data_IF_126737560956
#
_entry.id   IF_126737560956
#
_cell.length_a   1.000
_cell.length_b   1.000
_cell.length_c   1.000
_cell.angle_alpha   90.00
_cell.angle_beta   90.00
_cell.angle_gamma   90.00
#
_symmetry.space_group_name_H-M   'P 1'
#
loop_
_entity.id
_entity.type
_entity.pdbx_description
1 polymer ?
#
# COMPACT_ATOMS: atom_id res chain seq x y z
N UNK A 1 7.70 -35.08 0.89
CA UNK A 1 9.03 -35.45 1.28
C UNK A 1 8.99 -35.26 2.80
N UNK A 2 9.27 -33.93 3.05
CA UNK A 2 9.26 -33.73 4.29
C UNK A 2 8.34 -33.77 5.71
N UNK A 3 7.02 -33.25 5.04
CA UNK A 3 5.68 -33.61 5.65
C UNK A 3 5.36 -35.10 5.65
N UNK A 4 5.21 -36.16 4.58
CA UNK A 4 5.37 -37.18 4.82
C UNK A 4 6.14 -38.26 6.03
N UNK A 5 6.94 -37.53 6.47
CA UNK A 5 7.95 -37.87 7.10
C UNK A 5 7.75 -37.73 8.54
N UNK A 6 7.10 -36.24 8.78
CA UNK A 6 6.72 -35.78 9.99
C UNK A 6 5.07 -36.67 10.29
N UNK A 7 3.99 -36.77 9.39
CA UNK A 7 3.14 -37.81 9.44
C UNK A 7 3.25 -39.02 9.84
N UNK A 8 4.47 -39.52 9.06
CA UNK A 8 4.78 -41.01 9.45
C UNK A 8 5.44 -40.98 10.89
N UNK A 9 6.31 -40.74 10.85
CA UNK A 9 7.11 -40.35 12.21
C UNK A 9 6.64 -40.30 14.00
N UNK A 10 5.50 -39.56 13.92
CA UNK A 10 4.74 -38.88 15.17
C UNK A 10 5.59 -38.70 16.08
N UNK A 11 6.48 -37.07 16.24
CA UNK A 11 7.41 -36.97 17.18
C UNK A 11 6.07 -36.91 18.67
N UNK A 12 7.02 -37.05 19.52
CA UNK A 12 6.78 -37.01 20.40
C UNK A 12 6.34 -35.70 20.96
N UNK A 13 6.77 -34.16 20.13
CA UNK A 13 7.17 -33.24 20.51
C UNK A 13 6.51 -32.33 19.77
N UNK A 14 5.71 -31.14 19.66
CA UNK A 14 4.94 -30.44 18.74
C UNK A 14 5.70 -29.84 18.20
N UNK A 15 5.64 -29.67 16.84
CA UNK A 15 6.87 -29.34 15.20
C UNK A 15 5.65 -28.48 15.47
N UNK A 16 6.55 -27.17 15.31
CA UNK A 16 5.68 -25.63 14.40
C UNK A 16 6.29 -26.08 13.19
N UNK A 17 5.25 -25.87 12.26
CA UNK A 17 5.71 -25.61 10.55
C UNK A 17 4.87 -24.41 10.41
N UNK A 18 5.57 -23.68 9.17
CA UNK A 18 4.96 -22.25 9.01
C UNK A 18 5.23 -22.71 7.44
N UNK A 19 3.83 -22.31 7.08
CA UNK A 19 3.88 -22.83 5.25
C UNK A 19 2.65 -21.58 4.58
N UNK A 20 2.91 -21.35 3.21
CA UNK A 20 2.18 -20.44 2.87
C UNK A 20 0.64 -20.92 2.31
N UNK A 21 -0.26 -19.98 2.54
CA UNK A 21 -1.89 -21.14 2.08
C UNK A 21 -1.96 -21.93 1.05
N UNK A 22 -1.30 -20.98 -0.15
CA UNK A 22 -1.48 -21.01 -1.68
C UNK A 22 -0.99 -22.40 -1.82
N UNK A 23 0.08 -23.13 -1.30
CA UNK A 23 1.05 -24.39 -1.48
C UNK A 23 -0.01 -25.52 -1.19
N UNK A 24 -1.22 -25.61 -0.63
CA UNK A 24 -1.60 -27.11 -0.40
C UNK A 24 -3.29 -26.73 0.03
N UNK A 25 -4.02 -26.15 -1.08
CA UNK A 25 -5.40 -26.77 -1.33
C UNK A 25 -5.43 -28.61 -1.50
N UNK A 26 -5.60 -28.91 0.00
CA UNK A 26 -6.28 -30.15 -0.22
C UNK A 26 -5.09 -31.38 -0.04
N UNK A 27 -4.12 -31.49 -0.15
CA UNK A 27 -3.15 -32.97 0.02
C UNK A 27 -3.10 -33.07 1.61
N UNK A 28 -2.96 -32.54 2.40
CA UNK A 28 -2.75 -32.53 4.02
C UNK A 28 -3.75 -33.37 4.58
N UNK A 29 -5.79 -33.35 4.13
CA UNK A 29 -6.63 -33.84 4.50
C UNK A 29 -6.54 -35.23 4.12
N UNK A 30 -6.34 -35.33 2.46
CA UNK A 30 -5.98 -36.48 2.20
C UNK A 30 -5.51 -38.02 2.50
N UNK A 31 -4.48 -37.30 3.15
CA UNK A 31 -3.39 -38.42 4.28
C UNK A 31 -4.01 -39.09 5.41
N UNK A 32 -5.35 -38.59 5.70
CA UNK A 32 -6.03 -39.24 6.69
C UNK A 32 -5.63 -38.71 8.63
N UNK A 33 -4.93 -38.14 8.25
CA UNK A 33 -4.58 -36.64 9.35
C UNK A 33 -6.01 -36.02 9.64
N UNK A 34 -6.77 -36.27 11.02
CA UNK A 34 -7.73 -35.68 11.71
C UNK A 34 -7.46 -34.03 12.28
N UNK A 35 -8.50 -33.45 11.73
CA UNK A 35 -8.36 -31.63 12.16
C UNK A 35 -8.85 -31.72 13.72
N UNK A 36 -7.81 -30.98 14.17
CA UNK A 36 -8.16 -30.99 16.05
C UNK A 36 -7.60 -31.67 16.79
N UNK A 37 -7.17 -33.06 16.51
CA UNK A 37 -6.21 -34.00 16.76
C UNK A 37 -4.87 -34.16 16.38
N UNK A 38 -4.42 -34.25 15.42
CA UNK A 38 -3.65 -34.61 14.84
C UNK A 38 -2.81 -33.06 14.54
N UNK A 39 -3.54 -32.23 13.52
CA UNK A 39 -3.43 -31.46 13.07
C UNK A 39 -4.23 -30.22 13.39
N UNK A 40 -3.65 -29.01 14.08
CA UNK A 40 -4.54 -27.54 14.29
C UNK A 40 -3.99 -26.65 13.24
N UNK A 41 -4.43 -26.29 12.40
CA UNK A 41 -4.62 -24.93 10.84
C UNK A 41 -4.93 -23.89 12.13
N UNK A 42 -3.97 -22.78 12.02
CA UNK A 42 -4.17 -21.40 12.85
C UNK A 42 -3.62 -20.42 11.61
N UNK A 43 -4.79 -20.31 10.78
CA UNK A 43 -4.38 -18.89 9.07
C UNK A 43 -4.09 -17.75 10.15
N UNK A 44 -2.72 -17.39 10.19
CA UNK A 44 -1.97 -16.72 10.34
C UNK A 44 -2.47 -15.20 9.74
N UNK A 45 -3.00 -15.09 8.28
CA UNK A 45 -3.32 -14.04 7.40
C UNK A 45 -4.73 -13.80 7.97
N UNK A 46 -5.47 -14.70 8.61
CA UNK A 46 -7.03 -14.35 8.90
C UNK A 46 -7.07 -14.08 10.19
N UNK A 47 -6.08 -14.39 11.08
CA UNK A 47 -6.14 -13.88 12.50
C UNK A 47 -5.54 -12.23 12.50
N UNK A 48 -4.68 -12.00 11.85
CA UNK A 48 -4.37 -10.55 11.04
C UNK A 48 -4.74 -9.61 10.39
N UNK A 49 -5.49 -10.44 9.15
CA UNK A 49 -6.88 -9.80 8.57
C UNK A 49 -7.75 -8.99 8.98
N UNK A 50 -8.28 -9.55 10.35
CA UNK A 50 -9.32 -9.20 10.71
C UNK A 50 -9.46 -7.89 11.09
N UNK A 51 -10.79 -7.15 11.90
CA UNK A 51 -10.69 -5.43 12.27
C UNK A 51 -9.42 -5.12 13.27
N UNK A 52 -9.24 -6.55 14.23
CA UNK A 52 -8.17 -6.42 15.35
C UNK A 52 -6.72 -6.73 14.90
N UNK A 53 -6.72 -7.68 13.52
CA UNK A 53 -5.56 -8.27 13.81
C UNK A 53 -4.66 -7.19 13.25
N UNK A 54 -4.53 -6.00 13.01
CA UNK A 54 -3.41 -5.34 12.25
C UNK A 54 -2.71 -4.55 13.60
N UNK A 55 -3.76 -4.35 14.92
CA UNK A 55 -3.45 -3.98 16.39
C UNK A 55 -2.21 -4.93 16.93
N UNK A 56 -3.19 -6.27 16.76
CA UNK A 56 -2.15 -7.60 17.28
C UNK A 56 -0.83 -7.63 16.62
N UNK A 57 -0.94 -7.87 15.22
CA UNK A 57 0.62 -7.71 14.63
C UNK A 57 1.21 -6.53 14.72
N UNK A 58 0.95 -5.26 14.96
CA UNK A 58 1.63 -4.16 15.24
C UNK A 58 2.16 -4.42 16.43
N UNK A 59 1.73 -5.46 17.86
CA UNK A 59 2.11 -5.56 19.19
C UNK A 59 3.35 -6.44 19.00
N UNK A 60 3.13 -7.89 17.92
CA UNK A 60 3.91 -8.32 17.86
C UNK A 60 4.90 -8.18 17.26
N UNK A 61 5.00 -7.21 16.06
CA UNK A 61 5.98 -6.60 15.22
C UNK A 61 7.28 -5.97 16.23
N UNK A 62 6.55 -4.93 17.38
CA UNK A 62 7.38 -4.12 17.91
C UNK A 62 8.04 -5.43 18.86
N UNK A 63 7.08 -6.32 19.37
CA UNK A 63 8.09 -7.06 20.43
C UNK A 63 9.06 -7.83 19.91
N UNK A 64 9.21 -8.58 18.73
CA UNK A 64 10.22 -8.55 17.87
C UNK A 64 11.57 -7.92 17.72
N UNK A 65 10.83 -6.50 16.97
CA UNK A 65 11.95 -5.93 17.19
C UNK A 65 12.85 -5.31 18.34
N UNK A 66 12.31 -5.45 19.41
CA UNK A 66 12.61 -4.59 20.85
C UNK A 66 13.21 -6.16 21.42
N UNK A 67 12.84 -7.12 21.20
CA UNK A 67 14.23 -8.14 21.74
C UNK A 67 15.16 -8.34 20.73
N UNK A 68 15.26 -7.92 19.79
CA UNK A 68 16.53 -8.16 18.29
C UNK A 68 17.48 -6.61 18.90
N UNK A 69 16.62 -5.51 19.23
CA UNK A 69 17.53 -4.35 19.69
C UNK A 69 18.27 -4.57 20.93
N UNK A 70 17.43 -5.46 22.01
CA UNK A 70 18.29 -6.06 23.21
C UNK A 70 19.47 -7.03 22.95
N UNK A 71 19.10 -7.70 22.19
CA UNK A 71 20.59 -8.27 21.97
C UNK A 71 21.79 -7.61 21.01
N UNK A 72 21.25 -6.54 20.55
CA UNK A 72 22.32 -5.66 19.69
C UNK A 72 23.16 -4.46 20.74
N UNK A 73 24.49 -4.69 21.35
CA UNK A 73 24.96 -3.48 22.16
C UNK A 73 25.13 -2.50 21.94
N UNK A 74 25.29 -2.19 19.83
CA UNK A 74 25.56 -0.92 19.37
C UNK A 74 25.16 -0.01 19.98
N UNK A 75 23.53 -0.08 20.18
CA UNK A 75 22.30 0.98 20.45
C UNK A 75 22.67 0.76 21.91
N UNK A 76 21.77 1.63 22.44
CA UNK A 76 20.95 1.80 23.79
C UNK A 76 20.19 0.44 23.71
N UNK A 77 20.00 -0.19 24.67
CA UNK A 77 18.69 -1.05 24.71
C UNK A 77 17.48 0.22 24.87
N UNK A 78 16.31 -0.24 24.62
CA UNK A 78 14.88 0.47 24.45
C UNK A 78 13.98 -0.27 24.01
N UNK A 79 13.03 1.13 23.55
CA UNK A 79 11.91 0.20 22.34
C UNK A 79 12.11 0.86 20.98
N UNK A 80 12.28 0.08 20.12
CA UNK A 80 12.95 0.38 18.47
C UNK A 80 11.85 1.59 18.19
N UNK A 81 10.85 1.71 18.51
CA UNK A 81 9.97 2.97 18.67
C UNK A 81 10.64 4.38 18.34
N UNK A 82 11.19 4.46 19.91
CA UNK A 82 11.72 5.84 20.29
C UNK A 82 13.29 6.28 19.60
N UNK A 83 13.41 5.59 18.66
CA UNK A 83 14.39 6.05 17.66
C UNK A 83 13.83 6.59 16.52
N UNK A 84 12.59 6.25 16.07
CA UNK A 84 11.72 6.66 15.41
C UNK A 84 10.82 7.62 15.67
N UNK A 85 11.44 8.50 14.71
CA UNK A 85 10.22 9.91 14.75
C UNK A 85 8.86 9.73 13.94
N UNK A 86 7.94 10.22 15.10
CA UNK A 86 6.29 9.69 14.63
C UNK A 86 5.92 11.14 13.91
N UNK A 87 6.50 12.33 14.28
CA UNK A 87 5.76 13.46 13.73
C UNK A 87 6.44 14.41 13.35
N UNK A 88 6.44 15.51 12.17
CA UNK A 88 6.97 16.36 11.58
C UNK A 88 6.77 17.52 12.01
N UNK A 89 7.67 18.36 12.31
CA UNK A 89 7.84 19.77 12.92
C UNK A 89 7.33 20.88 12.16
N UNK A 90 6.99 21.62 12.73
CA UNK A 90 6.59 23.17 11.76
C UNK A 90 7.41 23.65 11.34
N UNK A 91 8.74 23.32 11.47
CA UNK A 91 10.00 23.95 11.08
C UNK A 91 10.63 23.14 9.68
N UNK A 92 9.66 21.79 9.85
CA UNK A 92 9.80 20.89 8.36
C UNK A 92 8.80 21.51 8.05
N UNK A 93 7.33 22.38 7.92
CA UNK A 93 6.27 22.35 7.56
C UNK A 93 6.37 23.89 6.79
N UNK A 94 7.12 24.77 7.24
CA UNK A 94 7.38 26.26 7.14
C UNK A 94 7.66 26.28 5.12
N UNK A 95 8.32 26.10 4.83
CA UNK A 95 8.64 26.15 3.48
C UNK A 95 7.60 25.56 2.45
N UNK A 96 7.14 24.37 2.56
CA UNK A 96 6.51 23.41 2.08
C UNK A 96 4.83 23.73 2.01
N UNK A 97 4.35 24.54 3.60
CA UNK A 97 3.01 24.79 3.59
C UNK A 97 2.56 25.88 2.42
N UNK A 98 3.67 27.27 2.63
CA UNK A 98 4.25 28.05 1.77
C UNK A 98 3.55 27.72 0.22
N UNK A 99 4.12 26.85 -0.45
CA UNK A 99 4.48 26.17 -1.68
C UNK A 99 3.01 25.55 -1.57
N UNK A 100 2.33 24.90 -0.55
CA UNK A 100 1.14 24.30 -0.59
C UNK A 100 -0.20 25.15 -0.64
N UNK A 101 0.13 26.28 -0.12
CA UNK A 101 -0.91 27.65 -0.05
C UNK A 101 -1.23 27.99 -1.50
N UNK A 102 0.36 28.42 -2.52
CA UNK A 102 0.28 28.98 -3.60
C UNK A 102 -0.24 28.20 -4.90
N UNK A 103 0.06 26.44 -4.02
CA UNK A 103 -0.73 25.92 -5.34
C UNK A 103 -2.47 25.48 -5.11
N UNK A 104 -2.69 25.65 -3.72
CA UNK A 104 -4.08 25.73 -3.87
C UNK A 104 -4.89 26.93 -3.98
N UNK A 105 -4.33 28.02 -3.76
CA UNK A 105 -4.98 29.04 -4.26
C UNK A 105 -5.31 29.05 -5.93
N UNK A 106 -4.22 28.45 -6.27
CA UNK A 106 -3.77 28.89 -8.04
C UNK A 106 -5.11 28.17 -8.42
N UNK A 107 -4.97 26.91 -8.14
CA UNK A 107 -6.70 26.00 -8.61
C UNK A 107 -7.66 26.29 -8.25
N UNK A 108 -7.69 27.16 -6.70
CA UNK A 108 -9.10 27.56 -6.35
C UNK A 108 -9.10 29.19 -6.64
N UNK A 109 -8.95 29.69 -7.84
CA UNK A 109 -8.66 31.15 -8.50
C UNK A 109 -10.08 31.52 -9.51
N UNK A 110 -10.38 29.77 -10.23
CA UNK A 110 -11.40 29.69 -10.90
C UNK A 110 -12.95 29.46 -9.93
N UNK A 111 -12.71 29.09 -8.81
CA UNK A 111 -13.60 29.10 -8.31
C UNK A 111 -13.64 29.89 -6.93
N UNK A 112 -13.20 31.06 -6.82
CA UNK A 112 -13.73 32.51 -6.09
C UNK A 112 -14.83 33.19 -6.22
N UNK A 113 -15.10 33.52 -7.19
CA UNK A 113 -16.94 33.72 -7.64
C UNK A 113 -17.53 33.01 -7.32
N UNK A 114 -17.79 31.26 -7.21
CA UNK A 114 -18.52 30.62 -7.20
C UNK A 114 -19.62 30.45 -5.54
N UNK A 115 -20.65 30.78 -5.37
CA UNK A 115 -21.28 31.11 -4.59
C UNK A 115 -21.23 29.76 -3.63
N UNK A 116 -21.87 28.44 -4.29
CA UNK A 116 -21.14 27.31 -3.85
C UNK A 116 -20.13 27.02 -2.56
N UNK A 117 -18.99 27.55 -3.00
CA UNK A 117 -17.67 27.35 -2.35
C UNK A 117 -17.27 28.42 -1.41
N UNK A 118 -17.79 29.47 -1.10
CA UNK A 118 -17.58 29.96 -0.57
C UNK A 118 -17.37 30.21 1.02
N UNK A 119 -18.07 28.92 1.81
CA UNK A 119 -17.82 28.81 3.07
C UNK A 119 -16.63 27.51 3.24
N UNK A 120 -16.55 26.72 2.09
CA UNK A 120 -15.35 26.04 2.35
C UNK A 120 -13.63 26.41 1.95
N UNK A 121 -13.77 27.55 0.85
CA UNK A 121 -12.78 28.31 0.66
C UNK A 121 -12.17 29.43 1.56
N UNK A 122 -13.37 30.03 2.35
CA UNK A 122 -12.91 30.98 3.89
C UNK A 122 -12.72 29.63 4.93
N UNK A 123 -13.27 28.45 5.34
CA UNK A 123 -12.38 27.89 6.55
C UNK A 123 -11.44 27.70 5.96
N UNK A 124 -10.54 27.26 4.34
CA UNK A 124 -9.32 26.84 4.38
C UNK A 124 -8.46 27.94 4.52
N UNK A 125 -8.94 28.91 3.93
CA UNK A 125 -8.05 30.51 4.60
C UNK A 125 -7.68 30.86 6.11
N UNK A 126 -8.46 30.24 7.09
CA UNK A 126 -8.88 30.44 8.49
C UNK A 126 -7.72 29.37 8.94
N UNK A 127 -7.38 28.28 8.13
CA UNK A 127 -6.51 27.24 8.70
C UNK A 127 -5.00 27.33 8.25
N UNK A 128 -5.39 28.45 7.13
CA UNK A 128 -4.02 28.81 6.24
C UNK A 128 -3.29 29.53 7.62
N UNK A 129 -3.70 30.27 8.72
CA UNK A 129 -2.78 31.10 9.44
C UNK A 129 -2.26 30.56 10.39
N UNK A 130 -2.05 29.28 10.62
CA UNK A 130 -1.72 28.16 11.27
C UNK A 130 -0.52 27.05 10.91
N UNK A 131 0.36 27.05 11.18
CA UNK A 131 1.29 25.73 10.41
C UNK A 131 1.35 24.61 11.18
N UNK A 132 0.77 23.90 10.85
CA UNK A 132 0.25 22.55 11.24
C UNK A 132 0.44 21.57 9.63
N UNK A 133 0.81 20.26 10.34
CA UNK A 133 0.28 19.25 9.20
C UNK A 133 -1.22 18.52 9.43
N UNK A 134 -1.98 19.21 10.36
CA UNK A 134 -3.66 18.88 9.95
C UNK A 134 -3.89 20.00 9.35
N UNK A 135 -3.68 21.58 9.00
CA UNK A 135 -4.22 21.99 8.33
C UNK A 135 -3.43 21.99 6.97
N UNK A 136 -2.39 21.32 6.79
CA UNK A 136 -1.83 21.39 5.61
C UNK A 136 -3.11 19.79 4.88
N UNK A 137 -3.13 18.93 5.75
CA UNK A 137 -4.12 17.84 4.53
C UNK A 137 -5.44 18.74 4.30
N UNK A 138 -5.84 19.17 5.24
CA UNK A 138 -7.28 20.04 5.45
C UNK A 138 -7.31 20.54 3.93
N UNK A 139 -5.83 21.24 3.36
CA UNK A 139 -6.21 22.00 2.40
C UNK A 139 -6.28 21.25 1.07
N UNK A 140 -5.47 20.01 1.52
CA UNK A 140 -5.69 19.04 -0.06
C UNK A 140 -7.13 18.52 0.28
N UNK A 141 -7.56 18.26 1.34
CA UNK A 141 -8.85 17.21 1.34
C UNK A 141 -10.01 18.70 0.43
N UNK A 142 -9.74 19.40 0.65
CA UNK A 142 -10.93 20.82 0.27
C UNK A 142 -10.70 20.63 -1.35
N UNK A 143 -9.43 20.53 -1.58
CA UNK A 143 -8.87 20.46 -2.83
C UNK A 143 -9.89 19.34 -3.86
N UNK A 144 -9.72 18.19 -2.97
CA UNK A 144 -10.45 17.17 -3.36
C UNK A 144 -11.97 17.27 -3.56
N UNK A 145 -12.46 17.69 -2.28
CA UNK A 145 -14.09 17.40 -2.70
C UNK A 145 -14.15 18.28 -3.70
N UNK A 146 -13.93 19.71 -3.75
CA UNK A 146 -14.18 20.12 -5.10
C UNK A 146 -14.27 19.66 -6.24
N UNK A 147 -12.92 18.99 -6.69
CA UNK A 147 -13.05 18.34 -7.61
C UNK A 147 -13.51 17.43 -8.10
N UNK A 148 -14.55 17.04 -6.36
CA UNK A 148 -15.59 15.55 -7.23
C UNK A 148 -16.52 16.32 -7.16
N UNK A 149 -17.09 17.46 -6.53
CA UNK A 149 -18.36 18.48 -6.40
C UNK A 149 -18.23 18.39 -8.08
N UNK A 150 -17.67 18.97 -8.53
CA UNK A 150 -17.56 19.69 -10.34
C UNK A 150 -17.99 17.99 -11.09
N UNK A 151 -17.79 16.58 -10.51
CA UNK A 151 -17.66 15.96 -11.49
C UNK A 151 -18.87 15.87 -11.28
N UNK A 152 -19.73 15.91 -10.12
CA UNK A 152 -21.38 15.85 -10.25
C UNK A 152 -22.27 16.82 -10.60
N UNK A 153 -21.49 17.99 -10.67
CA UNK A 153 -22.59 19.17 -11.38
C UNK A 153 -23.17 18.64 -12.51
N UNK A 154 -22.67 17.92 -13.26
CA UNK A 154 -23.59 17.37 -14.42
C UNK A 154 -24.97 17.15 -14.09
N UNK A 155 -25.05 16.26 -13.21
CA UNK A 155 -26.80 15.97 -12.11
C UNK A 155 -26.91 16.51 -11.41
N UNK A 156 -27.31 17.66 -11.19
CA UNK A 156 -27.91 18.91 -10.43
C UNK A 156 -27.57 20.13 -9.97
N UNK A 157 -28.99 21.10 -10.66
CA UNK A 157 -28.71 22.51 -10.47
C UNK A 157 -28.95 23.10 -8.98
N UNK A 158 -27.80 23.23 -8.28
CA UNK A 158 -27.60 23.39 -6.62
C UNK A 158 -27.33 24.97 -6.95
N UNK A 159 -28.09 26.15 -6.56
CA UNK A 159 -27.58 27.57 -6.08
C UNK A 159 -27.43 28.09 -4.77
N UNK A 160 -27.14 27.46 -3.63
CA UNK A 160 -26.77 27.16 -2.64
C UNK A 160 -25.58 27.05 -2.39
N UNK A 161 -24.54 28.06 -1.46
CA UNK A 161 -23.65 27.03 -0.90
C UNK A 161 -23.32 25.91 0.20
N UNK A 162 -22.35 24.97 -0.39
CA UNK A 162 -22.32 24.11 0.56
C UNK A 162 -21.98 24.50 2.11
N UNK A 163 -22.46 23.60 3.09
CA UNK A 163 -22.54 24.34 4.53
C UNK A 163 -21.03 23.53 4.90
N UNK A 164 -19.92 24.28 5.64
CA UNK A 164 -18.58 24.03 6.28
C UNK A 164 -18.89 22.67 6.53
N UNK A 165 -20.22 22.14 7.74
CA UNK A 165 -20.50 21.38 7.96
C UNK A 165 -20.20 19.85 7.17
N UNK A 166 -20.42 20.11 6.31
CA UNK A 166 -19.68 18.67 4.96
C UNK A 166 -18.64 18.27 5.28
N UNK A 167 -17.70 19.39 5.34
CA UNK A 167 -16.56 19.23 5.34
C UNK A 167 -15.95 18.39 6.86
N UNK A 168 -16.84 18.10 7.64
CA UNK A 168 -16.62 18.03 9.21
C UNK A 168 -16.89 16.48 9.14
N UNK A 169 -18.28 15.93 7.89
CA UNK A 169 -18.61 14.34 7.85
C UNK A 169 -17.50 13.82 6.57
N UNK A 170 -16.40 14.50 6.77
CA UNK A 170 -15.58 14.06 5.89
C UNK A 170 -15.00 12.24 6.74
N UNK A 171 -14.67 11.25 5.53
CA UNK A 171 -14.61 10.46 5.44
C UNK A 171 -13.32 9.94 5.92
N UNK A 172 -12.78 9.17 6.62
CA UNK A 172 -11.18 8.83 7.10
C UNK A 172 -10.72 8.81 5.40
N UNK A 173 -11.13 7.86 4.82
CA UNK A 173 -10.02 7.62 3.55
C UNK A 173 -10.20 9.25 2.87
N UNK A 174 -11.04 10.41 2.46
CA UNK A 174 -10.62 11.72 1.79
C UNK A 174 -9.25 12.07 2.82
N UNK A 175 -9.23 11.76 4.06
CA UNK A 175 -7.99 12.59 4.87
C UNK A 175 -6.49 11.62 4.29
N UNK A 176 -6.98 10.44 4.27
CA UNK A 176 -5.84 9.52 3.45
C UNK A 176 -4.96 9.77 2.33
N UNK A 177 -6.00 10.05 1.60
CA UNK A 177 -5.76 10.77 0.37
C UNK A 177 -5.14 12.07 0.34
N UNK A 178 -5.64 12.96 0.58
CA UNK A 178 -5.05 14.32 1.07
C UNK A 178 -3.42 14.06 1.54
N UNK A 179 -3.16 13.12 2.51
CA UNK A 179 -2.01 13.32 3.04
C UNK A 179 -1.20 12.63 1.84
N UNK A 180 -1.71 11.28 1.17
CA UNK A 180 -0.67 10.89 -0.01
C UNK A 180 -0.59 11.76 -1.44
N UNK A 181 -1.14 13.04 -1.08
CA UNK A 181 -1.29 13.74 -1.76
C UNK A 181 -0.05 14.43 -1.56
N UNK A 182 -0.28 14.75 -0.43
CA UNK A 182 0.79 15.97 0.32
C UNK A 182 2.25 15.62 0.05
N UNK A 183 2.35 14.32 0.10
CA UNK A 183 3.55 13.06 -0.06
C UNK A 183 4.24 13.17 -2.06
N UNK A 184 2.97 13.33 -2.80
CA UNK A 184 3.63 13.29 -4.42
C UNK A 184 4.14 14.50 -4.68
N UNK A 185 3.36 16.13 -4.39
CA UNK A 185 3.53 17.39 -4.84
C UNK A 185 4.16 18.50 -3.78
N UNK A 186 4.68 18.09 -2.33
CA UNK A 186 5.29 18.29 -1.92
C UNK A 186 6.71 17.73 -1.47
N UNK A 187 6.63 16.28 -1.82
CA UNK A 187 7.92 15.24 -1.44
C UNK A 187 7.83 15.25 0.21
N UNK A 188 6.76 15.34 0.89
CA UNK A 188 6.76 15.17 1.94
C UNK A 188 7.22 14.17 2.60
N UNK A 189 7.57 13.83 3.85
CA UNK A 189 7.59 12.07 4.52
C UNK A 189 6.33 11.65 4.34
N UNK A 190 6.10 10.46 4.23
CA UNK A 190 4.99 10.01 4.17
C UNK A 190 5.27 8.24 4.59
N UNK A 191 6.11 7.67 4.45
CA UNK A 191 6.81 6.34 5.14
C UNK A 191 7.60 6.54 5.92
N UNK A 192 7.20 6.71 6.99
CA UNK A 192 7.69 6.80 8.43
C UNK A 192 7.01 6.77 9.90
N UNK A 193 7.77 6.07 10.75
CA UNK A 193 6.87 5.57 12.21
C UNK A 193 6.66 4.40 12.01
N UNK A 194 6.98 3.78 13.36
CA UNK A 194 6.51 2.64 13.95
C UNK A 194 5.13 1.52 13.09
N UNK A 195 4.20 2.31 13.01
CA UNK A 195 2.94 2.20 12.70
C UNK A 195 2.65 1.81 11.12
N UNK A 196 3.28 2.51 10.27
CA UNK A 196 3.65 2.75 8.58
C UNK A 196 4.59 1.27 8.26
N UNK A 197 5.58 1.36 9.43
CA UNK A 197 6.64 0.40 9.35
C UNK A 197 5.89 -1.16 9.23
N UNK A 198 4.81 -1.20 10.26
CA UNK A 198 4.29 -2.53 10.37
C UNK A 198 3.41 -2.93 9.38
N UNK A 199 2.35 -1.56 8.71
CA UNK A 199 1.84 -1.67 7.94
C UNK A 199 2.67 -1.79 6.40
N UNK A 200 3.99 -1.59 6.20
CA UNK A 200 4.67 -2.01 5.13
C UNK A 200 5.01 -3.68 5.05
N UNK A 201 5.46 -3.83 6.10
CA UNK A 201 5.24 -5.48 5.87
C UNK A 201 4.82 -6.23 5.79
N UNK A 202 3.59 -5.83 5.49
CA UNK A 202 1.80 -6.69 4.85
C UNK A 202 1.70 -7.78 5.66
N UNK A 203 1.78 -7.70 6.74
CA UNK A 203 1.90 -8.80 8.17
C UNK A 203 3.01 -10.05 7.74
N UNK A 204 3.93 -9.60 7.09
CA UNK A 204 4.99 -10.73 6.78
C UNK A 204 6.55 -10.42 7.73
N UNK A 205 7.24 -11.37 8.94
CA UNK A 205 7.97 -10.84 9.60
C UNK A 205 9.38 -10.59 8.70
N UNK A 206 9.49 -11.45 7.79
CA UNK A 206 10.80 -11.39 6.95
C UNK A 206 10.83 -9.58 6.38
N UNK A 207 9.80 -9.55 5.81
CA UNK A 207 9.91 -8.28 5.30
C UNK A 207 10.19 -7.15 6.72
N UNK A 208 9.26 -7.20 7.64
CA UNK A 208 9.79 -6.31 8.79
C UNK A 208 10.90 -6.35 9.32
N UNK A 209 11.73 -7.86 8.90
CA UNK A 209 12.98 -7.73 9.66
C UNK A 209 13.85 -7.01 8.64
N UNK A 210 13.94 -7.27 7.05
CA UNK A 210 14.52 -6.29 6.33
C UNK A 210 14.43 -4.70 6.38
N UNK A 211 13.13 -4.41 6.38
CA UNK A 211 12.98 -2.95 6.61
C UNK A 211 13.51 -2.48 8.23
N UNK A 212 13.40 -2.86 8.65
CA UNK A 212 13.95 -2.89 10.00
C UNK A 212 15.82 -2.89 10.16
N UNK A 213 16.15 -3.82 10.01
CA UNK A 213 17.67 -3.85 9.68
C UNK A 213 18.29 -2.39 8.68
N UNK A 214 17.75 -2.25 7.73
CA UNK A 214 17.93 -0.98 7.07
C UNK A 214 18.10 0.69 7.80
N UNK A 215 16.98 0.02 8.82
CA UNK A 215 16.62 1.58 9.92
C UNK A 215 17.59 1.09 11.03
N UNK A 216 18.15 -0.11 11.43
CA UNK A 216 18.89 0.17 12.19
C UNK A 216 20.69 0.09 12.11
N UNK A 217 20.63 -0.21 10.47
CA UNK A 217 21.93 0.40 9.70
C UNK A 217 22.30 2.18 10.16
N UNK A 218 21.18 2.62 9.98
CA UNK A 218 21.43 3.86 9.82
C UNK A 218 21.38 4.72 10.81
N UNK A 219 20.58 3.88 12.37
CA UNK A 219 20.94 4.09 13.64
C UNK A 219 22.64 4.28 14.02
N UNK A 220 22.95 2.84 13.50
CA UNK A 220 23.98 2.93 14.01
C UNK A 220 25.00 3.00 13.04
N UNK A 221 24.89 3.93 12.30
CA UNK A 221 25.93 5.09 11.22
C UNK A 221 25.95 6.19 11.93
N UNK A 222 24.52 6.47 12.61
CA UNK A 222 24.70 7.94 12.84
C UNK A 222 25.69 7.80 14.64
N UNK A 223 25.39 6.67 15.13
CA UNK A 223 26.22 6.47 16.55
C UNK A 223 27.72 6.72 16.28
N UNK A 224 28.17 5.66 15.26
CA UNK A 224 29.86 5.66 14.56
C UNK A 224 30.38 6.80 14.13
N UNK A 225 29.58 7.26 14.01
CA UNK A 225 29.78 9.32 12.97
C UNK A 225 29.86 10.04 14.33
N UNK A 226 29.59 10.13 15.40
CA UNK A 226 29.98 10.84 16.99
C UNK A 226 29.26 12.48 16.52
N UNK A 227 28.41 12.53 14.87
CA UNK A 227 28.17 14.01 15.12
C UNK A 227 26.98 14.26 15.91
N UNK A 228 25.98 13.52 16.00
CA UNK A 228 25.23 13.90 16.55
C UNK A 228 24.79 12.79 17.72
N UNK A 229 24.38 13.75 19.18
CA UNK A 229 23.84 13.29 20.64
C UNK A 229 22.81 12.28 20.27
N UNK A 230 21.82 12.65 19.27
CA UNK A 230 20.21 12.18 18.02
C UNK A 230 20.76 10.75 18.18
N UNK A 231 20.08 9.90 18.48
CA UNK A 231 20.11 8.29 17.64
C UNK A 231 18.74 8.31 16.75
N UNK A 232 17.81 9.47 17.10
CA UNK A 232 16.47 9.23 16.91
C UNK A 232 16.31 9.80 14.85
N UNK A 233 15.64 8.63 13.92
CA UNK A 233 15.72 8.86 12.43
C UNK A 233 14.75 10.14 12.24
N UNK A 234 15.10 11.12 11.42
CA UNK A 234 13.93 11.91 11.42
C UNK A 234 12.72 11.13 10.30
N UNK A 235 11.79 11.82 10.04
CA UNK A 235 10.85 11.35 9.08
C UNK A 235 11.55 11.03 7.66
N UNK A 236 12.25 12.50 7.60
CA UNK A 236 13.08 12.30 5.64
C UNK A 236 13.94 10.80 5.65
N UNK A 237 14.59 10.32 6.86
CA UNK A 237 15.49 9.41 6.70
C UNK A 237 15.49 8.30 6.92
N UNK A 238 14.06 7.61 7.20
CA UNK A 238 13.26 7.12 7.56
C UNK A 238 12.57 6.35 6.43
N UNK A 239 11.99 7.33 5.43
CA UNK A 239 11.56 7.30 4.07
C UNK A 239 12.23 6.93 3.16
N UNK A 240 13.66 7.31 3.22
CA UNK A 240 14.83 7.10 1.88
C UNK A 240 15.42 5.88 2.18
N UNK A 241 15.21 5.24 3.31
CA UNK A 241 16.02 3.98 3.58
C UNK A 241 14.86 2.97 3.59
N UNK A 242 13.57 3.02 3.70
CA UNK A 242 12.50 1.75 3.46
C UNK A 242 12.26 2.06 2.17
N UNK A 243 12.43 3.40 1.32
CA UNK A 243 12.47 3.63 -0.34
C UNK A 243 13.58 2.57 -0.85
N UNK A 244 14.70 2.54 -0.28
CA UNK A 244 16.12 2.34 -0.44
C UNK A 244 15.45 0.36 -0.64
N UNK A 245 15.27 0.15 0.39
CA UNK A 245 14.77 -1.36 0.67
C UNK A 245 13.46 -1.81 -0.15
N UNK A 246 12.44 -1.24 -0.35
CA UNK A 246 11.45 -1.55 -1.46
C UNK A 246 12.40 -1.67 -2.69
N UNK A 247 13.34 -0.88 -2.91
CA UNK A 247 13.53 -1.02 -4.57
C UNK A 247 14.68 -2.11 -4.93
N UNK A 248 15.02 -2.16 -3.20
CA UNK A 248 16.84 -3.45 -3.47
C UNK A 248 15.75 -4.82 -3.53
N UNK A 249 14.18 -4.45 -3.34
CA UNK A 249 13.17 -6.17 -3.00
C UNK A 249 12.77 -6.34 -4.69
N UNK A 250 12.30 -4.72 -5.08
CA UNK A 250 12.00 -5.01 -6.97
C UNK A 250 13.39 -4.94 -7.59
N UNK A 251 14.44 -4.78 -7.05
CA UNK A 251 15.54 -5.00 -8.49
C UNK A 251 16.37 -6.56 -7.57
N UNK A 252 15.63 -7.22 -7.01
CA UNK A 252 16.19 -8.54 -6.60
C UNK A 252 15.34 -9.61 -7.56
N UNK A 253 14.00 -9.00 -7.81
CA UNK A 253 12.51 -9.76 -8.30
C UNK A 253 13.17 -10.80 -9.85
N UNK A 254 14.72 -9.70 -10.53
CA UNK A 254 14.59 -10.55 -11.97
C UNK A 254 15.68 -11.92 -11.65
N UNK A 255 16.21 -11.58 -10.42
CA UNK A 255 17.18 -12.95 -10.08
C UNK A 255 16.08 -13.85 -9.10
N UNK A 256 15.32 -14.17 -8.64
CA UNK A 256 15.01 -14.92 -7.62
C UNK A 256 13.88 -15.88 -8.30
N UNK A 257 13.55 -15.22 -9.34
CA UNK A 257 11.86 -15.73 -9.58
C UNK A 257 12.50 -16.71 -11.07
N UNK A 258 11.75 -17.60 -12.09
CA UNK A 258 11.87 -17.96 -13.00
C UNK A 258 11.28 -17.56 -14.15
N UNK A 259 10.44 -16.32 -14.00
CA UNK A 259 9.93 -15.32 -15.15
C UNK A 259 10.58 -13.83 -14.77
N UNK A 260 11.36 -13.76 -14.01
CA UNK A 260 11.14 -12.58 -12.89
C UNK A 260 11.50 -11.33 -13.23
N UNK A 261 12.41 -10.96 -14.94
CA UNK A 261 11.83 -10.12 -15.98
C UNK A 261 10.42 -9.57 -16.37
N UNK A 262 9.89 -10.59 -16.13
CA UNK A 262 8.05 -10.51 -16.95
C UNK A 262 7.81 -9.85 -15.43
N UNK A 263 8.04 -10.76 -14.62
CA UNK A 263 7.51 -10.36 -13.17
C UNK A 263 7.55 -8.85 -12.63
N UNK A 264 9.07 -8.47 -12.71
CA UNK A 264 8.93 -7.15 -12.53
C UNK A 264 8.51 -5.76 -13.71
N UNK A 265 8.42 -6.29 -15.29
CA UNK A 265 7.88 -5.66 -15.57
C UNK A 265 5.64 -5.53 -15.52
N UNK A 266 5.59 -6.87 -15.17
CA UNK A 266 3.92 -6.63 -14.53
C UNK A 266 3.78 -6.04 -13.76
N UNK A 267 4.90 -6.21 -12.12
CA UNK A 267 4.61 -5.53 -11.01
C UNK A 267 4.66 -3.83 -11.30
N UNK A 268 5.86 -3.24 -12.16
CA UNK A 268 6.29 -2.22 -12.50
C UNK A 268 4.95 -1.07 -13.10
N UNK A 269 4.17 -2.18 -14.00
CA UNK A 269 3.05 -1.82 -15.16
C UNK A 269 1.63 -1.51 -13.81
N UNK A 270 1.94 -2.24 -13.17
CA UNK A 270 0.98 -2.47 -11.90
C UNK A 270 0.86 -1.43 -11.27
N UNK A 271 2.15 -0.91 -10.32
CA UNK A 271 2.37 -0.06 -10.08
C UNK A 271 2.52 1.83 -10.01
N UNK A 272 2.38 1.53 -11.86
CA UNK A 272 2.76 2.88 -12.56
C UNK A 272 0.97 3.21 -12.94
N UNK A 273 0.13 1.92 -13.14
CA UNK A 273 -1.54 1.85 -13.49
C UNK A 273 -1.87 2.69 -11.99
N UNK A 274 -2.08 1.87 -10.93
CA UNK A 274 -2.28 2.32 -9.07
C UNK A 274 -2.14 4.17 -9.46
N UNK A 275 -1.34 4.55 -9.64
CA UNK A 275 -0.10 5.55 -9.21
C UNK A 275 -0.97 6.41 -10.38
N UNK A 276 -1.59 6.35 -11.07
CA UNK A 276 -2.18 7.11 -12.44
C UNK A 276 -3.31 6.85 -11.88
N UNK A 277 -3.92 6.53 -11.47
CA UNK A 277 -5.43 6.04 -10.37
C UNK A 277 -5.47 6.79 -9.35
N UNK A 278 -4.24 6.64 -8.42
CA UNK A 278 -4.61 7.41 -7.40
C UNK A 278 -4.19 9.28 -7.45
N UNK A 279 -3.69 9.47 -7.79
CA UNK A 279 -3.40 10.90 -7.84
C UNK A 279 -4.28 11.65 -9.23
N UNK A 280 -5.59 10.92 -9.53
CA UNK A 280 -6.81 11.68 -9.79
C UNK A 280 -7.13 12.84 -9.17
N UNK A 281 -7.47 13.94 -9.62
CA UNK A 281 -7.20 15.03 -9.02
C UNK A 281 -8.82 14.97 -7.81
N UNK A 282 -10.13 13.88 -8.43
CA UNK A 282 -11.26 13.68 -7.72
C UNK A 282 -11.31 12.75 -6.78
N UNK A 283 -9.94 12.12 -6.66
CA UNK A 283 -9.23 10.96 -5.60
C UNK A 283 -10.68 9.97 -5.61
N UNK A 284 -11.37 9.64 -6.69
CA UNK A 284 -12.97 8.82 -6.50
C UNK A 284 -12.25 7.21 -6.01
N UNK A 285 -11.25 7.44 -6.06
CA UNK A 285 -10.87 5.81 -5.22
C UNK A 285 -10.04 6.33 -3.66
N UNK A 286 -10.84 6.96 -2.59
CA UNK A 286 -9.80 6.99 -1.91
C UNK A 286 -9.90 5.61 -0.93
N UNK A 287 -9.11 5.82 -0.13
CA UNK A 287 -7.39 6.49 0.05
C UNK A 287 -6.55 6.89 -1.01
N UNK A 288 -6.97 5.61 -2.03
CA UNK A 288 -6.48 5.45 -2.98
C UNK A 288 -6.12 4.17 -3.70
N UNK A 289 -5.51 3.96 -4.90
CA UNK A 289 -5.77 2.96 -5.99
C UNK A 289 -4.57 1.58 -5.74
N UNK A 290 -4.42 0.69 -5.00
CA UNK A 290 -3.42 -0.36 -4.73
C UNK A 290 -3.06 -1.69 -5.22
N UNK A 291 -3.88 -2.24 -5.77
CA UNK A 291 -4.48 -3.13 -6.41
C UNK A 291 -5.17 -3.14 -8.11
N UNK A 292 -5.41 -4.48 -8.67
CA UNK A 292 -6.02 -4.39 -9.81
C UNK A 292 -7.20 -5.91 -9.46
N UNK A 293 -8.23 -5.49 -10.11
CA UNK A 293 -9.01 -6.88 -9.78
C UNK A 293 -9.32 -7.39 -11.51
N UNK A 294 -9.45 -9.09 -11.33
CA UNK A 294 -9.60 -10.03 -12.32
C UNK A 294 -10.94 -9.97 -11.83
N UNK A 295 -11.95 -10.35 -12.73
CA UNK A 295 -13.46 -11.04 -12.36
C UNK A 295 -13.18 -12.28 -12.51
N UNK A 296 -14.22 -12.91 -12.62
CA UNK A 296 -13.89 -14.56 -11.97
C UNK A 296 -14.11 -15.13 -13.63
N UNK A 297 -14.35 -14.03 -14.50
CA UNK A 297 -14.52 -14.54 -16.00
C UNK A 297 -13.22 -14.28 -16.35
N UNK A 298 -12.54 -13.27 -16.22
CA UNK A 298 -11.12 -13.29 -16.34
C UNK A 298 -10.23 -14.43 -15.86
N UNK A 299 -10.38 -14.66 -14.85
CA UNK A 299 -10.00 -15.66 -13.64
C UNK A 299 -10.08 -16.62 -14.75
N UNK A 300 -11.24 -17.00 -15.42
CA UNK A 300 -11.33 -18.58 -15.70
C UNK A 300 -10.60 -18.74 -17.11
N UNK A 301 -9.76 -17.90 -17.34
CA UNK A 301 -9.19 -17.75 -18.79
C UNK A 301 -8.01 -18.11 -18.63
N UNK A 302 -7.41 -18.22 -17.46
CA UNK A 302 -6.26 -18.19 -16.67
C UNK A 302 -5.60 -19.87 -16.20
N UNK A 303 -7.20 -20.19 -16.01
CA UNK A 303 -7.19 -22.19 -15.65
C UNK A 303 -6.16 -22.64 -16.95
N UNK A 304 -5.60 -23.37 -15.69
CA UNK A 304 -4.53 -24.68 -17.08
C UNK A 304 -5.47 -25.32 -17.75
N UNK A 305 -7.03 -25.41 -18.03
CA UNK A 305 -7.77 -26.25 -18.95
C UNK A 305 -8.11 -25.46 -20.27
N UNK A 306 -8.13 -23.28 -19.88
CA UNK A 306 -7.68 -23.03 -20.89
C UNK A 306 -6.77 -22.22 -21.48
N UNK A 307 -5.82 -22.61 -20.90
CA UNK A 307 -4.34 -22.08 -21.09
C UNK A 307 -3.62 -23.38 -22.38
N UNK A 308 -3.87 -24.28 -22.42
CA UNK A 308 -3.46 -25.33 -23.31
C UNK A 308 -3.27 -25.18 -24.51
N UNK A 309 -3.80 -24.12 -25.09
CA UNK A 309 -3.88 -23.81 -26.22
C UNK A 309 -3.25 -22.38 -26.27
N UNK A 310 -2.55 -21.59 -25.43
CA UNK A 310 -2.53 -20.19 -25.86
C UNK A 310 -1.65 -19.59 -24.82
N UNK A 311 0.14 -20.07 -24.99
CA UNK A 311 1.27 -19.70 -24.31
C UNK A 311 1.64 -18.47 -23.46
N UNK A 312 0.91 -17.53 -23.94
CA UNK A 312 1.19 -15.83 -23.26
C UNK A 312 0.24 -16.33 -22.06
N UNK A 313 -1.01 -17.11 -21.55
CA UNK A 313 -2.21 -16.87 -20.66
C UNK A 313 -1.52 -18.19 -19.85
N UNK A 314 -0.96 -18.67 -20.22
CA UNK A 314 -0.48 -19.42 -19.37
C UNK A 314 0.70 -19.06 -18.29
N UNK A 315 1.75 -18.30 -19.37
CA UNK A 315 2.78 -17.77 -18.75
C UNK A 315 2.45 -16.64 -18.05
N UNK A 316 0.93 -15.85 -18.26
CA UNK A 316 0.78 -14.57 -17.49
C UNK A 316 0.19 -15.04 -16.00
N UNK A 317 -0.52 -16.66 -15.89
CA UNK A 317 -1.01 -17.59 -14.87
C UNK A 317 0.17 -18.06 -13.60
N UNK A 318 1.59 -18.30 -14.80
CA UNK A 318 2.67 -18.95 -14.05
C UNK A 318 3.50 -17.45 -13.22
N UNK A 319 3.40 -16.28 -13.78
CA UNK A 319 4.23 -15.40 -13.53
C UNK A 319 3.49 -14.58 -12.25
N UNK A 320 1.67 -14.87 -12.44
CA UNK A 320 0.82 -14.62 -11.23
C UNK A 320 0.81 -15.26 -9.94
N UNK A 321 1.26 -16.25 -10.09
CA UNK A 321 0.87 -17.45 -9.31
C UNK A 321 2.78 -17.25 -8.72
N UNK A 322 3.48 -17.09 -9.38
CA UNK A 322 5.12 -16.64 -8.79
C UNK A 322 5.46 -15.47 -7.84
N UNK A 323 4.00 -14.28 -8.35
CA UNK A 323 4.35 -12.98 -7.75
C UNK A 323 3.13 -12.98 -5.86
N UNK A 324 2.21 -14.00 -6.20
CA UNK A 324 1.44 -14.27 -4.95
C UNK A 324 2.37 -14.85 -4.01
N UNK A 325 2.86 -16.10 -4.41
CA UNK A 325 3.83 -16.98 -3.82
C UNK A 325 4.86 -17.07 -2.98
N UNK A 326 5.43 -15.12 -3.91
CA UNK A 326 6.46 -14.66 -3.34
C UNK A 326 6.41 -13.62 -2.12
N UNK A 327 5.13 -13.48 -2.07
CA UNK A 327 4.85 -11.91 -1.13
C UNK A 327 4.87 -10.96 -2.02
N UNK A 328 4.93 -10.83 -3.27
CA UNK A 328 4.88 -9.46 -4.58
C UNK A 328 3.19 -9.19 -4.54
N UNK A 329 2.57 -9.88 -4.54
CA UNK A 329 1.13 -9.48 -4.69
C UNK A 329 0.13 -10.58 -3.78
N UNK A 330 -0.67 -9.55 -2.67
CA UNK A 330 -1.64 -10.36 -2.03
C UNK A 330 -3.05 -10.12 -2.40
N UNK A 331 -3.73 -11.19 -2.73
CA UNK A 331 -4.80 -11.82 -3.68
C UNK A 331 -6.08 -11.67 -1.94
N UNK A 332 -7.24 -10.92 -2.60
CA UNK A 332 -8.35 -11.17 -1.72
C UNK A 332 -10.25 -11.54 -2.48
N UNK A 333 -10.21 -11.57 -2.00
CA UNK A 333 -11.90 -12.27 -2.54
C UNK A 333 -12.47 -11.05 -2.94
N UNK A 334 -12.88 -10.68 -4.03
CA UNK A 334 -14.15 -9.44 -4.36
C UNK A 334 -15.54 -10.48 -4.54
N UNK A 335 -15.99 -9.96 -3.55
CA UNK A 335 -17.47 -10.58 -3.45
C UNK A 335 -18.39 -9.81 -4.43
N UNK A 336 -19.44 -10.51 -5.11
CA UNK A 336 -19.99 -9.95 -6.26
C UNK A 336 -21.28 -8.62 -5.56
N UNK A 337 -21.29 -7.71 -6.32
CA UNK A 337 -22.12 -6.01 -5.77
C UNK A 337 -22.89 -6.23 -6.88
N UNK A 338 -24.25 -5.39 -6.87
CA UNK A 338 -25.48 -4.59 -7.66
C UNK A 338 -24.64 -4.73 -9.17
N UNK A 339 -23.23 -4.12 -8.96
CA UNK A 339 -22.79 -3.27 -10.17
C UNK A 339 -21.28 -4.13 -10.51
N UNK A 340 -21.12 -5.34 -10.06
CA UNK A 340 -19.83 -5.87 -10.43
C UNK A 340 -20.18 -7.76 -9.86
N UNK A 341 -19.63 -8.46 -10.82
CA UNK A 341 -19.58 -9.57 -11.06
C UNK A 341 -18.13 -9.88 -9.60
N UNK A 342 -18.68 -11.33 -8.97
CA UNK A 342 -17.36 -11.52 -8.08
C UNK A 342 -15.99 -11.47 -8.54
N UNK A 343 -14.62 -12.34 -8.12
CA UNK A 343 -13.31 -11.93 -8.90
C UNK A 343 -12.35 -12.00 -7.76
N UNK A 344 -11.36 -11.62 -8.20
CA UNK A 344 -9.81 -11.41 -6.67
C UNK A 344 -9.24 -10.55 -7.18
N UNK A 345 -8.98 -10.14 -6.31
CA UNK A 345 -8.45 -8.13 -6.32
C UNK A 345 -7.14 -8.95 -5.68
N UNK A 346 -5.71 -8.52 -6.72
CA UNK A 346 -4.21 -8.52 -6.52
C UNK A 346 -3.78 -7.36 -6.22
N UNK A 347 -3.24 -6.86 -5.03
CA UNK A 347 -2.96 -6.03 -4.57
C UNK A 347 -1.41 -6.05 -4.33
N UNK A 348 -0.49 -4.92 -4.59
CA UNK A 348 0.74 -4.86 -4.56
C UNK A 348 0.96 -4.97 -3.07
N UNK A 349 2.35 -5.73 -2.58
CA UNK A 349 2.71 -5.86 -1.40
C UNK A 349 3.33 -4.19 -1.18
N UNK A 350 3.01 -4.01 0.39
CA UNK A 350 3.06 -2.46 0.86
C UNK A 350 4.47 -1.65 0.84
N UNK A 351 5.33 -2.89 0.31
CA UNK A 351 6.88 -2.25 0.46
C UNK A 351 6.64 -2.11 -1.02
N UNK A 352 6.25 -2.80 -2.08
CA UNK A 352 5.98 -2.39 -3.32
C UNK A 352 4.92 -0.92 -3.60
N UNK A 353 4.15 -1.06 -3.02
CA UNK A 353 3.51 0.65 -2.58
C UNK A 353 4.42 1.59 -2.42
N UNK A 354 5.59 1.49 -1.61
CA UNK A 354 6.36 2.45 -0.99
C UNK A 354 7.37 3.10 -2.27
N UNK A 355 7.95 2.15 -2.92
CA UNK A 355 8.36 2.04 -4.44
C UNK A 355 7.89 2.72 -5.15
N UNK A 356 6.77 2.39 -5.38
CA UNK A 356 6.05 3.49 -6.57
C UNK A 356 5.11 4.68 -5.89
N UNK A 357 4.99 4.88 -4.73
CA UNK A 357 5.01 6.54 -3.94
C UNK A 357 3.02 5.87 -3.67
N UNK A 358 2.78 4.69 -3.78
CA UNK A 358 1.38 4.66 -3.32
C UNK A 358 0.81 4.53 -1.69
N UNK A 359 -0.55 4.66 -1.48
CA UNK A 359 -0.39 4.25 0.10
C UNK A 359 -0.41 3.14 0.95
N UNK A 360 -0.55 3.23 1.90
CA UNK A 360 -0.10 1.68 2.66
C UNK A 360 -1.96 1.40 2.87
N UNK A 361 -2.79 1.70 3.11
CA UNK A 361 -4.19 1.30 2.82
C UNK A 361 -4.71 0.48 2.09
N UNK A 362 -5.16 -0.27 3.10
CA UNK A 362 -6.00 -1.59 1.24
C UNK A 362 -7.50 -0.90 1.67
N UNK A 363 -7.85 -0.86 0.21
CA UNK A 363 -9.24 -0.01 0.05
C UNK A 363 -9.55 0.04 -1.64
N UNK A 364 -8.58 1.03 -2.48
CA UNK A 364 -8.97 1.00 -3.53
C UNK A 364 -8.01 0.08 -4.67
N UNK A 365 -9.37 -0.77 -5.98
CA UNK A 365 -8.88 -1.50 -6.54
C UNK A 365 -9.55 -1.05 -8.39
N UNK A 366 -8.53 -1.91 -9.21
CA UNK A 366 -9.68 -1.14 -10.19
C UNK A 366 -9.93 -2.70 -11.20
N UNK A 367 -10.39 -2.83 -12.21
CA UNK A 367 -11.14 -4.04 -13.25
C UNK A 367 -9.85 -3.73 -14.14
N UNK A 368 -9.24 -4.79 -14.66
CA UNK A 368 -8.20 -4.81 -15.60
C UNK A 368 -8.64 -6.37 -16.53
N UNK A 369 -8.51 -6.60 -17.53
CA UNK A 369 -8.51 -7.94 -18.53
C UNK A 369 -7.49 -8.71 -18.39
N UNK A 370 -7.66 -9.75 -19.12
CA UNK A 370 -6.29 -10.71 -18.88
C UNK A 370 -5.16 -10.20 -20.28
N UNK A 371 -5.61 -9.42 -21.05
CA UNK A 371 -4.95 -9.10 -22.28
C UNK A 371 -4.06 -7.77 -21.59
N UNK A 372 -4.77 -6.74 -21.16
CA UNK A 372 -4.11 -5.68 -20.60
C UNK A 372 -2.71 -6.37 -19.76
N UNK A 373 -2.72 -7.20 -18.71
CA UNK A 373 -1.69 -7.33 -18.01
C UNK A 373 -0.55 -8.39 -18.65
N UNK A 374 -0.85 -9.26 -19.77
CA UNK A 374 -0.57 -9.63 -20.94
C UNK A 374 0.30 -8.77 -21.69
N UNK A 375 -0.07 -7.83 -22.02
CA UNK A 375 0.44 -6.71 -22.50
C UNK A 375 1.43 -5.71 -21.64
N UNK A 376 0.83 -5.94 -20.36
CA UNK A 376 2.13 -5.50 -19.20
C UNK A 376 3.25 -6.48 -19.16
N UNK A 377 3.29 -7.40 -19.17
CA UNK A 377 4.32 -8.23 -19.08
C UNK A 377 5.33 -8.18 -19.92
N UNK A 378 4.77 -8.15 -21.15
CA UNK A 378 5.54 -7.89 -22.56
C UNK A 378 6.42 -6.83 -22.94
N UNK A 379 5.80 -5.59 -22.13
CA UNK A 379 6.55 -4.33 -22.41
C UNK A 379 7.45 -4.19 -21.67
N UNK A 380 8.66 -3.98 -21.74
CA UNK A 380 9.58 -2.92 -21.15
C UNK A 380 9.47 -1.94 -20.54
N UNK A 381 8.64 -1.56 -19.39
CA UNK A 381 8.67 -0.39 -18.77
C UNK A 381 8.68 1.01 -19.57
N UNK A 382 7.81 1.25 -20.30
CA UNK A 382 7.55 2.42 -20.93
C UNK A 382 6.61 2.74 -20.07
N UNK A 383 6.14 4.00 -20.06
CA UNK A 383 4.64 4.68 -19.22
C UNK A 383 3.79 4.51 -20.29
N UNK A 384 2.59 3.64 -19.77
CA UNK A 384 1.45 3.30 -20.56
C UNK A 384 0.71 5.26 -21.50
N UNK A 385 1.21 5.58 -22.41
CA UNK A 385 1.23 6.89 -23.28
C UNK A 385 -0.57 6.76 -23.02
N UNK A 386 -0.96 7.90 -22.46
CA UNK A 386 -2.34 8.07 -22.45
C UNK A 386 -3.17 8.26 -24.16
N UNK A 387 -3.88 6.34 -24.59
CA UNK A 387 -4.40 7.01 -25.23
C UNK A 387 -5.61 8.15 -24.53
N UNK A 388 -5.70 9.23 -25.35
CA UNK A 388 -6.52 10.27 -24.93
C UNK A 388 -7.33 9.38 -25.97
N UNK A 389 -8.47 8.72 -25.23
CA UNK A 389 -10.36 8.56 -25.64
C UNK A 389 -10.80 10.07 -25.39
N UNK A 390 -10.50 10.92 -26.82
CA UNK A 390 -11.77 12.12 -27.01
C UNK A 390 -12.72 11.91 -26.40
N UNK A 391 -12.76 13.13 -25.57
CA UNK A 391 -14.46 13.57 -24.98
C UNK A 391 -14.54 13.52 -26.41
N UNK A 392 -16.04 13.03 -26.80
CA UNK A 392 -16.97 12.76 -27.95
C UNK A 392 -17.86 14.42 -27.14
N UNK A 393 -17.53 15.81 -27.99
CA UNK A 393 -18.01 17.05 -27.76
C UNK A 393 -19.71 16.89 -26.71
#
# INVERSE_FOLDING_TARGET
MMLEELVELRPAVPVWLAERSIALEDALISQGAREGRDLRHYPMEDLWGGKSGQHQFTTFAQSILDRRLDVQRSIPAGAFSQYLENQLTPDDLGDLFTKAVQVFEKETERHRQNIRYTDWLARAKEGQKTVCFDNLVELYATRILIARSEGRRQLSLELAPLPAEELDERDSKVLGAAEIFCHDELRLPYYYGIERLCALASTNVEELLAIAASLYEAMQAKQVLRKQPDLRLSPAEQERRIKETAKRKRDFIPKSHTEGKRAQSLLDAIGFFCRDKTFQIAASYAPGVTGIRLSQNELNRLRREQTKTSEPYAMLARVLWECVAENLLMTRDSAASASRDEGTVFYLNRSLCAHHGLPLQYGGWQDVSVENMIGWMDRSSAPIKRRSLEVLR
#
